data_IF_669944260803
#
_entry.id   IF_669944260803
#
_cell.length_a   1.000
_cell.length_b   1.000
_cell.length_c   1.000
_cell.angle_alpha   90.00
_cell.angle_beta   90.00
_cell.angle_gamma   90.00
#
_symmetry.space_group_name_H-M   'P 1'
#
loop_
_entity.id
_entity.type
_entity.pdbx_description
1 polymer ?
#
# COMPACT_ATOMS: atom_id res chain seq x y z
N UNK A 1 7.45 -16.90 -12.66
CA UNK A 1 6.54 -16.87 -11.69
C UNK A 1 5.63 -15.74 -11.99
N UNK A 2 4.50 -15.78 -11.81
CA UNK A 2 3.16 -15.33 -11.07
C UNK A 2 3.46 -15.08 -9.62
N UNK A 3 3.47 -13.98 -9.07
CA UNK A 3 2.94 -13.54 -7.90
C UNK A 3 2.12 -12.85 -7.33
N UNK A 4 1.11 -12.25 -6.48
CA UNK A 4 0.69 -11.02 -6.08
C UNK A 4 1.86 -10.14 -4.75
N UNK A 5 1.39 -8.59 -5.56
CA UNK A 5 1.65 -7.80 -4.94
C UNK A 5 0.75 -7.39 -3.67
N UNK A 6 1.43 -7.44 -2.16
CA UNK A 6 0.78 -7.21 -1.70
C UNK A 6 0.77 -5.59 -1.15
N UNK A 7 -0.21 -4.64 -1.11
CA UNK A 7 -0.01 -3.31 -0.84
C UNK A 7 -0.68 -2.91 0.87
N UNK A 8 -0.23 -2.59 1.69
CA UNK A 8 -0.72 -2.89 3.02
C UNK A 8 -0.29 -0.94 3.09
N UNK A 9 -1.43 -0.35 3.91
CA UNK A 9 -1.50 0.90 4.16
C UNK A 9 -1.75 0.86 5.59
N UNK A 10 -2.00 2.00 6.54
CA UNK A 10 -2.16 2.48 7.80
C UNK A 10 -1.65 3.54 8.05
N UNK A 11 -2.54 3.97 9.05
CA UNK A 11 -2.51 5.58 9.65
C UNK A 11 -3.30 6.37 8.75
N UNK A 12 -3.71 5.96 8.27
CA UNK A 12 -4.39 7.22 6.99
C UNK A 12 -6.02 7.87 7.85
N UNK A 13 -5.65 8.86 8.86
CA UNK A 13 -6.01 9.87 9.89
C UNK A 13 -5.48 10.96 10.43
N UNK A 14 -5.98 12.20 10.44
CA UNK A 14 -4.91 13.10 11.05
C UNK A 14 -5.66 13.72 12.15
N UNK A 15 -5.31 14.65 12.86
CA UNK A 15 -6.27 15.19 13.72
C UNK A 15 -6.28 17.04 13.29
N UNK A 16 -7.77 17.98 13.19
CA UNK A 16 -8.00 18.53 13.08
C UNK A 16 -8.73 18.99 14.40
N UNK A 17 -8.24 20.22 14.85
CA UNK A 17 -8.45 20.67 15.94
C UNK A 17 -9.38 20.07 17.02
N UNK A 18 -8.21 18.97 17.50
CA UNK A 18 -8.63 18.57 18.61
C UNK A 18 -9.34 17.11 17.45
N UNK A 19 -9.89 16.97 16.75
CA UNK A 19 -10.81 15.97 16.49
C UNK A 19 -10.09 14.73 15.49
N UNK A 20 -10.43 13.49 15.52
CA UNK A 20 -9.41 12.80 14.43
C UNK A 20 -10.52 12.64 13.14
N UNK A 21 -9.94 13.19 12.24
CA UNK A 21 -10.95 13.09 10.88
C UNK A 21 -10.01 11.88 9.73
N UNK A 22 -10.41 11.68 9.03
CA UNK A 22 -9.95 11.25 7.83
C UNK A 22 -8.93 11.94 6.61
N UNK A 23 -8.11 11.61 5.88
CA UNK A 23 -7.52 11.99 5.31
C UNK A 23 -7.30 11.52 3.50
N UNK A 24 -5.93 11.94 2.78
CA UNK A 24 -6.15 11.15 1.84
C UNK A 24 -4.51 11.07 1.69
N UNK A 25 -4.32 10.07 0.79
CA UNK A 25 -2.82 9.66 0.71
C UNK A 25 -3.07 9.05 -1.45
N UNK A 26 -1.46 9.57 -1.26
CA UNK A 26 -1.35 8.64 -3.00
C UNK A 26 0.00 7.90 -2.78
N UNK A 27 -0.47 6.41 -3.44
CA UNK A 27 0.70 5.66 -3.25
C UNK A 27 1.31 4.98 -4.57
N UNK A 28 2.51 5.37 -4.85
CA UNK A 28 3.02 4.79 -6.26
C UNK A 28 4.13 3.61 -5.98
N UNK A 29 3.60 2.36 -6.46
CA UNK A 29 5.01 1.25 -6.28
C UNK A 29 5.29 1.10 -7.93
N UNK A 30 7.04 0.94 -7.50
CA UNK A 30 7.69 0.74 -8.49
C UNK A 30 8.61 -0.28 -8.52
N UNK A 31 8.82 -0.59 -9.81
CA UNK A 31 9.87 -1.86 -10.09
C UNK A 31 10.91 -1.32 -10.99
N UNK A 32 12.03 -0.86 -10.43
CA UNK A 32 12.68 -0.46 -11.74
C UNK A 32 12.25 1.04 -12.24
N UNK A 33 12.28 1.04 -13.56
CA UNK A 33 11.36 2.44 -14.00
C UNK A 33 9.94 1.80 -14.54
N UNK A 34 9.29 0.57 -13.66
CA UNK A 34 8.13 0.31 -14.17
C UNK A 34 7.20 0.35 -13.13
N UNK A 35 6.46 1.52 -13.36
CA UNK A 35 5.05 1.63 -12.31
C UNK A 35 4.25 0.26 -12.05
N UNK A 36 4.30 0.02 -11.22
CA UNK A 36 3.50 -1.21 -11.15
C UNK A 36 2.06 -1.31 -10.61
N UNK A 37 1.76 -0.03 -9.78
CA UNK A 37 0.13 0.58 -9.52
C UNK A 37 0.35 1.54 -8.89
N UNK A 38 -0.42 2.35 -9.05
CA UNK A 38 -1.10 4.06 -8.47
C UNK A 38 -2.34 3.97 -7.82
N UNK A 39 -2.37 4.48 -6.17
CA UNK A 39 -3.32 4.23 -5.76
C UNK A 39 -3.76 5.19 -5.20
N UNK A 40 -5.15 5.97 -4.94
CA UNK A 40 -5.59 6.61 -4.39
C UNK A 40 -6.38 6.37 -2.89
N UNK A 41 -5.74 6.45 -1.84
CA UNK A 41 -6.67 6.23 -1.21
C UNK A 41 -7.33 7.20 -0.26
N UNK A 42 -8.75 7.68 0.31
CA UNK A 42 -9.41 8.92 1.12
C UNK A 42 -10.16 7.85 2.39
N UNK A 43 -10.34 8.97 3.27
CA UNK A 43 -11.33 8.32 4.11
C UNK A 43 -10.42 8.07 5.28
N UNK A 44 -11.17 6.99 6.38
CA UNK A 44 -10.73 7.32 7.78
C UNK A 44 -10.28 5.87 7.45
N UNK A 45 -8.45 5.29 7.79
CA UNK A 45 -8.48 4.15 8.12
C UNK A 45 -7.24 3.87 9.65
N UNK A 46 -7.88 3.63 10.48
CA UNK A 46 -6.98 3.79 11.76
C UNK A 46 -6.49 2.22 11.76
N UNK A 47 -6.61 1.10 11.55
CA UNK A 47 -5.80 -0.19 11.29
C UNK A 47 -5.40 -0.39 10.11
N UNK A 48 -4.92 -1.60 9.85
CA UNK A 48 -3.89 -2.03 8.33
C UNK A 48 -5.60 -2.23 7.03
N UNK A 49 -4.88 -1.92 6.19
CA UNK A 49 -5.87 -1.84 4.97
C UNK A 49 -4.38 -2.82 4.07
N UNK A 50 -5.03 -3.93 3.33
CA UNK A 50 -4.64 -4.27 2.40
C UNK A 50 -5.00 -4.77 0.87
N UNK A 51 -3.97 -4.57 0.31
CA UNK A 51 -4.62 -4.90 -1.37
C UNK A 51 -4.08 -5.93 -1.94
N UNK A 52 -4.30 -6.66 -2.51
CA UNK A 52 -3.80 -7.34 -3.46
C UNK A 52 -3.22 -6.79 -4.95
N UNK A 53 -2.11 -7.25 -5.80
CA UNK A 53 -2.47 -7.17 -7.20
C UNK A 53 -1.42 -7.92 -7.97
N UNK A 54 -2.47 -8.17 -8.84
CA UNK A 54 -1.80 -9.20 -9.63
C UNK A 54 -0.86 -8.90 -10.63
N UNK A 55 0.75 -9.61 -10.23
CA UNK A 55 1.86 -9.42 -11.32
C UNK A 55 2.77 -10.01 -11.64
N UNK A 56 4.14 -10.05 -12.18
CA UNK A 56 4.70 -11.00 -12.37
C UNK A 56 6.38 -10.20 -11.56
N UNK A 57 6.75 -11.62 -11.41
CA UNK A 57 7.98 -11.58 -10.29
C UNK A 57 8.95 -11.34 -11.22
N UNK A 58 9.92 -10.53 -11.87
CA UNK A 58 10.76 -10.53 -12.04
C UNK A 58 12.30 -10.44 -11.21
N UNK A 59 12.44 -10.06 -10.21
CA UNK A 59 13.51 -10.50 -9.14
C UNK A 59 13.89 -9.00 -8.54
N UNK A 60 13.40 -8.13 -9.88
CA UNK A 60 13.65 -6.86 -8.86
C UNK A 60 12.72 -6.03 -7.94
N UNK A 61 13.80 -6.13 -6.92
CA UNK A 61 12.96 -4.89 -5.65
C UNK A 61 12.07 -3.83 -6.40
N UNK A 62 11.18 -3.71 -5.55
CA UNK A 62 10.16 -2.81 -5.58
C UNK A 62 10.35 -1.57 -4.67
N UNK A 63 10.06 -0.75 -5.06
CA UNK A 63 9.90 0.72 -4.41
C UNK A 63 8.61 1.34 -4.02
N UNK A 64 8.52 2.42 -2.79
CA UNK A 64 7.35 2.59 -2.20
C UNK A 64 7.11 4.33 -2.48
N UNK A 65 6.43 4.96 -2.90
CA UNK A 65 6.69 5.85 -3.03
C UNK A 65 5.23 6.65 -2.16
N UNK A 66 4.96 7.45 -1.45
CA UNK A 66 4.09 8.25 -0.64
C UNK A 66 4.07 9.51 -0.73
N UNK A 67 2.45 10.16 -0.97
CA UNK A 67 2.31 11.92 -0.78
C UNK A 67 1.03 11.91 -0.10
N UNK A 68 0.69 12.50 1.11
CA UNK A 68 -0.29 11.99 2.19
C UNK A 68 0.09 13.38 3.52
N UNK A 69 -1.38 13.42 3.75
CA UNK A 69 -1.86 14.44 4.07
C UNK A 69 -1.73 14.37 5.86
N UNK A 70 -1.52 12.90 6.13
CA UNK A 70 -2.01 12.50 7.26
C UNK A 70 -0.31 12.00 7.86
N UNK A 71 0.25 12.56 8.99
CA UNK A 71 1.25 12.31 9.24
C UNK A 71 2.05 11.23 9.86
N UNK A 72 0.87 10.21 9.62
CA UNK A 72 1.09 8.73 10.12
C UNK A 72 1.23 7.72 8.93
N UNK A 73 0.40 8.85 8.17
CA UNK A 73 0.35 6.56 7.22
C UNK A 73 1.65 6.43 6.79
N UNK A 74 1.74 5.36 6.49
CA UNK A 74 2.41 4.06 6.27
C UNK A 74 1.86 3.23 5.49
N UNK A 75 3.20 3.36 4.12
CA UNK A 75 2.39 2.22 3.29
C UNK A 75 3.54 1.13 2.93
N UNK A 76 3.09 -0.23 2.97
CA UNK A 76 4.09 -1.37 2.57
C UNK A 76 4.26 -1.95 1.70
N UNK A 77 5.35 -2.25 0.66
CA UNK A 77 4.25 -3.37 -0.16
C UNK A 77 5.49 -4.54 -0.50
N UNK A 78 4.83 -5.85 -0.24
CA UNK A 78 5.89 -6.94 -0.65
C UNK A 78 5.10 -7.88 -1.94
N UNK A 79 6.15 -9.15 -2.18
CA UNK A 79 5.57 -10.01 -2.85
C UNK A 79 4.95 -10.78 -2.08
N UNK A 80 3.95 -11.80 -2.18
CA UNK A 80 3.43 -12.94 -1.79
C UNK A 80 2.73 -13.90 -2.68
N UNK A 81 2.89 -15.45 -2.69
CA UNK A 81 3.13 -16.31 -3.34
C UNK A 81 1.67 -16.49 -3.27
N UNK A 82 0.87 -17.04 -4.36
CA UNK A 82 -0.47 -16.84 -4.30
C UNK A 82 -0.98 -18.49 -3.69
N UNK A 83 -0.26 -19.17 -3.36
CA UNK A 83 -0.57 -20.41 -2.49
C UNK A 83 -0.28 -20.58 -0.66
N UNK A 84 0.53 -19.25 -0.64
CA UNK A 84 0.75 -19.03 1.06
C UNK A 84 -0.71 -18.69 1.61
N UNK A 85 -1.60 -18.59 0.94
CA UNK A 85 -2.85 -17.83 1.94
C UNK A 85 -3.86 -19.12 2.29
N UNK A 86 -3.47 -20.31 1.01
CA UNK A 86 -4.33 -21.30 1.37
C UNK A 86 -3.82 -22.30 2.03
N UNK A 87 -2.77 -22.31 2.67
CA UNK A 87 -1.77 -23.15 3.48
C UNK A 87 -2.63 -23.28 4.74
N UNK A 88 -3.42 -24.61 5.06
CA UNK A 88 -3.90 -24.71 5.72
C UNK A 88 -3.91 -25.93 6.33
#
# INVERSE_FOLDING_TARGET
MKKYLRLTISGLQRVDEGILIGGSAKVTVTRGEDVICRENFSGKVSDKYSKLYDTEDNGHPVSVTTSSDCPFFRAEADFVNPFSETNI
#
